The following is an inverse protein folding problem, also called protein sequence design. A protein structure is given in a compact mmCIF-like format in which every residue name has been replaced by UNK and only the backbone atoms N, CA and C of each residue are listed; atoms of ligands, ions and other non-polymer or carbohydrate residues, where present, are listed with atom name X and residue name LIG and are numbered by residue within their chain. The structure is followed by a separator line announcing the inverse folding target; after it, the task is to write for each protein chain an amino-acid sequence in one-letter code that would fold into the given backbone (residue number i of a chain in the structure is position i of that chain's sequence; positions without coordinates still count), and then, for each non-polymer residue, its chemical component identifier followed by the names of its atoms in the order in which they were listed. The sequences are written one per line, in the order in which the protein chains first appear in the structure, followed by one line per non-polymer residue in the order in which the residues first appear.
data_IF_584074957513
#
_entry.id   IF_584074957513
#
_cell.length_a   1.000
_cell.length_b   1.000
_cell.length_c   1.000
_cell.angle_alpha   90.00
_cell.angle_beta   90.00
_cell.angle_gamma   90.00
#
_symmetry.space_group_name_H-M   'P 1'
#
loop_
_entity.id
_entity.type
_entity.pdbx_description
1 polymer ?
#
# COMPACT_ATOMS: atom_id res chain seq x y z
N UNK A 1 -31.23 27.13 14.43
CA UNK A 1 -30.71 25.85 15.13
C UNK A 1 -29.82 25.52 14.66
N UNK A 2 -28.87 25.59 14.87
CA UNK A 2 -27.12 24.83 13.92
C UNK A 2 -27.06 23.52 14.95
N UNK A 3 -27.73 22.24 14.00
CA UNK A 3 -27.31 20.77 14.43
C UNK A 3 -26.42 20.15 13.34
N UNK A 4 -25.04 20.89 12.75
CA UNK A 4 -24.34 20.46 12.29
C UNK A 4 -22.73 20.51 12.68
N UNK A 5 -22.56 19.90 13.62
CA UNK A 5 -20.66 20.42 14.12
C UNK A 5 -20.48 18.94 15.91
N UNK A 6 -21.53 17.75 15.80
CA UNK A 6 -20.73 16.55 16.47
C UNK A 6 -20.32 15.24 15.61
N UNK A 7 -21.46 15.65 14.69
CA UNK A 7 -21.15 13.77 13.92
C UNK A 7 -19.39 13.96 13.17
N UNK A 8 -19.20 15.46 12.76
CA UNK A 8 -18.14 15.16 11.22
C UNK A 8 -17.14 16.09 11.53
N UNK A 9 -16.66 16.09 13.15
CA UNK A 9 -15.20 16.51 14.08
C UNK A 9 -14.78 15.21 14.29
N UNK A 10 -15.31 14.26 14.49
CA UNK A 10 -14.91 12.82 15.49
C UNK A 10 -13.86 11.58 13.96
N UNK A 11 -14.76 12.03 13.08
CA UNK A 11 -14.17 11.52 11.94
C UNK A 11 -12.96 11.81 11.41
N UNK A 12 -12.51 12.79 11.51
CA UNK A 12 -10.90 13.38 10.82
C UNK A 12 -9.47 13.51 11.84
N UNK A 13 -9.70 13.00 13.10
CA UNK A 13 -8.34 12.71 13.92
C UNK A 13 -8.14 11.50 14.38
N UNK A 14 -9.14 11.06 14.67
CA UNK A 14 -8.84 9.41 15.95
C UNK A 14 -8.84 8.25 14.90
N UNK A 15 -9.70 8.33 13.60
CA UNK A 15 -9.86 7.18 12.77
C UNK A 15 -8.74 7.30 11.83
N UNK A 16 -7.48 7.76 12.34
CA UNK A 16 -6.05 7.43 11.89
C UNK A 16 -5.05 6.78 12.24
N UNK A 17 -5.73 6.41 13.29
CA UNK A 17 -5.15 5.82 14.47
C UNK A 17 -4.99 4.24 14.44
N UNK A 18 -6.08 3.88 13.63
CA UNK A 18 -5.90 1.93 13.69
C UNK A 18 -6.07 1.58 11.74
N UNK A 19 -4.78 1.74 11.32
CA UNK A 19 -4.79 1.17 10.04
C UNK A 19 -4.46 -0.34 10.88
N UNK A 20 -5.67 -1.15 10.48
CA UNK A 20 -5.81 -2.54 10.79
C UNK A 20 -5.02 -3.12 9.68
N UNK A 21 -4.29 -3.95 10.21
CA UNK A 21 -3.58 -4.64 8.88
C UNK A 21 -3.86 -6.10 9.49
N UNK A 22 -4.14 -6.69 7.93
CA UNK A 22 -4.80 -8.21 8.01
C UNK A 22 -4.00 -9.13 8.57
N UNK A 23 -2.48 -8.75 7.83
CA UNK A 23 -1.20 -9.85 8.39
C UNK A 23 0.07 -9.05 8.98
N UNK A 24 0.49 -9.86 9.45
CA UNK A 24 1.65 -9.75 10.44
C UNK A 24 2.69 -11.11 10.32
N UNK A 25 4.03 -10.65 10.37
CA UNK A 25 5.03 -11.90 10.18
C UNK A 25 4.88 -12.75 11.34
N UNK A 26 4.35 -12.05 12.82
CA UNK A 26 4.22 -13.26 14.07
C UNK A 26 3.74 -14.09 13.97
N UNK A 27 1.88 -13.35 13.81
CA UNK A 27 0.52 -14.00 14.29
C UNK A 27 0.35 -15.12 13.13
N UNK A 28 0.18 -14.01 12.00
CA UNK A 28 -0.38 -14.18 10.44
C UNK A 28 0.29 -14.02 9.46
N UNK A 29 1.21 -14.71 8.97
CA UNK A 29 2.23 -14.19 7.90
C UNK A 29 1.74 -13.97 6.84
N UNK A 30 0.47 -14.52 6.66
CA UNK A 30 -0.55 -14.67 5.26
C UNK A 30 -0.03 -15.17 4.22
N UNK A 31 -0.24 -14.74 2.58
CA UNK A 31 0.19 -15.29 1.32
C UNK A 31 1.59 -15.12 0.66
N UNK A 32 2.17 -14.23 1.75
CA UNK A 32 3.56 -13.85 1.93
C UNK A 32 4.57 -14.78 1.97
N UNK A 33 4.07 -15.71 3.22
CA UNK A 33 4.85 -16.55 3.80
C UNK A 33 5.29 -17.82 2.66
N UNK A 34 3.82 -17.85 1.66
CA UNK A 34 4.20 -18.98 0.54
C UNK A 34 5.01 -18.34 -0.83
N UNK A 35 5.60 -17.15 -1.05
CA UNK A 35 6.24 -16.88 -1.94
C UNK A 35 7.75 -16.99 -0.82
N UNK A 36 7.80 -16.42 0.31
CA UNK A 36 9.04 -16.69 1.19
C UNK A 36 8.65 -15.99 2.22
N UNK A 37 8.86 -16.80 3.08
CA UNK A 37 8.64 -16.85 4.69
C UNK A 37 9.03 -15.24 5.69
N UNK A 38 10.12 -15.00 4.74
CA UNK A 38 10.49 -13.66 5.36
C UNK A 38 10.26 -12.22 4.98
N UNK A 39 9.43 -12.39 3.65
CA UNK A 39 9.16 -10.93 3.21
C UNK A 39 8.22 -10.14 3.68
N UNK A 40 7.69 -10.36 4.74
CA UNK A 40 7.19 -9.87 5.82
C UNK A 40 8.10 -8.71 6.52
N UNK A 41 8.93 -9.26 6.43
CA UNK A 41 10.63 -8.59 7.35
C UNK A 41 10.71 -7.07 6.91
N UNK A 42 9.79 -6.72 5.47
CA UNK A 42 10.04 -5.81 5.13
C UNK A 42 9.00 -4.48 5.00
N UNK A 43 8.56 -4.59 5.61
CA UNK A 43 7.00 -4.20 6.22
C UNK A 43 7.53 -3.72 8.08
N UNK A 44 7.01 -2.59 8.27
CA UNK A 44 6.86 -1.50 9.39
C UNK A 44 6.21 -2.79 9.92
N UNK A 45 7.07 -3.58 11.31
CA UNK A 45 6.72 -4.19 12.23
C UNK A 45 6.24 -5.39 11.51
N UNK A 46 6.83 -5.89 10.46
CA UNK A 46 6.03 -7.18 9.69
C UNK A 46 4.69 -6.84 9.50
N UNK A 47 3.66 -5.83 9.63
CA UNK A 47 2.51 -5.42 9.36
C UNK A 47 1.85 -5.25 7.89
N UNK A 48 1.43 -5.98 7.17
CA UNK A 48 0.73 -5.54 5.39
C UNK A 48 -0.40 -6.21 5.29
N UNK A 49 -1.09 -5.31 4.27
CA UNK A 49 -2.37 -5.76 3.82
C UNK A 49 -2.05 -6.39 2.22
N UNK A 50 -3.16 -7.00 2.28
CA UNK A 50 -3.10 -7.65 0.57
C UNK A 50 -4.67 -7.16 0.03
N UNK A 51 -4.65 -6.93 -1.22
CA UNK A 51 -5.80 -6.40 -1.94
C UNK A 51 -5.28 -6.85 -3.22
N UNK A 52 -6.62 -8.08 -3.64
CA UNK A 52 -6.59 -8.80 -4.67
C UNK A 52 -7.07 -7.57 -6.06
N UNK A 53 -6.50 -8.03 -7.29
CA UNK A 53 -6.68 -6.46 -8.32
C UNK A 53 -7.91 -8.09 -8.70
N UNK A 54 -9.29 -7.22 -8.99
CA UNK A 54 -10.18 -7.89 -9.83
C UNK A 54 -9.87 -8.10 -11.15
N UNK A 55 -9.29 -6.96 -11.97
CA UNK A 55 -8.65 -6.46 -13.43
C UNK A 55 -7.38 -6.76 -13.37
N UNK A 56 -7.06 -7.10 -14.89
CA UNK A 56 -6.03 -6.86 -14.72
C UNK A 56 -5.20 -5.50 -15.53
N UNK A 57 -3.87 -5.06 -14.48
CA UNK A 57 -3.35 -3.35 -15.35
C UNK A 57 -2.59 -3.59 -15.93
N UNK A 58 -2.64 -2.79 -16.85
CA UNK A 58 -1.70 -2.76 -17.71
C UNK A 58 -0.72 -1.48 -17.45
N UNK A 59 0.28 -1.61 -17.14
CA UNK A 59 1.43 0.12 -17.01
C UNK A 59 2.52 -0.18 -18.17
N UNK A 60 1.94 1.46 -18.49
CA UNK A 60 2.93 2.05 -19.65
C UNK A 60 3.85 2.34 -18.93
N UNK A 61 5.04 2.32 -19.05
CA UNK A 61 6.23 3.10 -18.81
C UNK A 61 6.69 4.21 -19.51
N UNK A 62 6.04 5.55 -18.86
CA UNK A 62 6.33 6.69 -19.79
C UNK A 62 7.76 6.72 -19.68
N UNK A 63 8.42 6.95 -20.90
CA UNK A 63 9.85 6.87 -20.98
C UNK A 63 9.71 7.56 -22.65
N UNK A 64 10.15 9.13 -22.79
CA UNK A 64 10.54 9.16 -23.94
C UNK A 64 11.84 8.32 -23.79
N UNK A 65 12.45 7.85 -24.55
CA UNK A 65 13.63 6.93 -25.25
C UNK A 65 14.18 8.19 -25.06
N UNK A 66 15.55 8.67 -23.94
CA UNK A 66 16.44 9.92 -24.05
C UNK A 66 17.53 9.05 -24.43
N UNK A 67 17.20 9.20 -26.31
CA UNK A 67 18.25 8.94 -27.18
C UNK A 67 19.50 10.32 -26.80
N UNK A 68 20.36 10.38 -25.60
CA UNK A 68 21.16 11.19 -25.52
C UNK A 68 21.83 11.25 -26.51
N UNK A 69 22.47 12.71 -27.17
CA UNK A 69 23.29 12.81 -28.38
C UNK A 69 24.89 12.04 -28.84
N UNK A 70 24.38 11.03 -28.21
CA UNK A 70 25.85 10.06 -28.11
C UNK A 70 26.10 8.34 -28.92
N UNK A 71 24.82 8.44 -29.49
CA UNK A 71 24.52 7.29 -30.54
C UNK A 71 25.65 7.31 -31.68
N UNK A 72 26.48 8.42 -31.94
CA UNK A 72 26.76 8.48 -33.20
C UNK A 72 27.52 9.56 -33.10
N UNK A 73 28.93 9.33 -33.15
CA UNK A 73 29.99 10.50 -32.52
C UNK A 73 30.97 9.62 -31.69
#
# INVERSE_FOLDING_TARGET
MNRVTEKTIDDTAENIDKKQYVYNMVENSGPLAEVNSWAASTFRSGMYNVIKLEEDIILYRSGKAGGGKNALG
#
